data_IF_501015825220
#
_entry.id   IF_501015825220
#
_cell.length_a   1.000
_cell.length_b   1.000
_cell.length_c   1.000
_cell.angle_alpha   90.00
_cell.angle_beta   90.00
_cell.angle_gamma   90.00
#
_symmetry.space_group_name_H-M   'P 1'
#
loop_
_entity.id
_entity.type
_entity.pdbx_description
1 polymer ?
#
# COMPACT_ATOMS: atom_id res chain seq x y z
N UNK A 1 19.87 32.64 58.10
CA UNK A 1 19.58 32.28 56.78
C UNK A 1 20.83 31.76 56.23
N UNK A 2 20.80 30.31 56.11
CA UNK A 2 21.40 29.06 55.89
C UNK A 2 21.98 29.34 54.39
N UNK A 3 23.45 28.44 54.15
CA UNK A 3 24.20 28.49 52.70
C UNK A 3 23.86 27.69 51.70
N UNK A 4 24.11 28.32 50.73
CA UNK A 4 24.14 27.24 49.56
C UNK A 4 25.69 26.68 49.37
N UNK A 5 25.38 25.32 49.13
CA UNK A 5 26.54 24.42 48.97
C UNK A 5 26.91 24.52 47.66
N UNK A 6 27.96 24.13 46.84
CA UNK A 6 27.76 23.62 45.58
C UNK A 6 28.06 22.04 45.45
N UNK A 7 27.48 21.64 43.70
CA UNK A 7 27.11 20.56 43.60
C UNK A 7 28.66 19.81 42.96
N UNK A 8 28.98 18.77 43.14
CA UNK A 8 30.29 17.89 42.31
C UNK A 8 29.80 17.31 41.34
N UNK A 9 30.63 17.22 40.07
CA UNK A 9 30.04 16.77 38.83
C UNK A 9 30.39 14.83 39.15
N UNK A 10 29.74 14.05 38.80
CA UNK A 10 29.52 12.73 39.27
C UNK A 10 30.43 12.26 37.32
N UNK A 11 31.59 11.40 37.68
CA UNK A 11 31.79 10.69 36.66
C UNK A 11 31.19 9.40 36.13
N UNK A 12 30.91 9.82 34.66
CA UNK A 12 30.09 8.90 33.76
C UNK A 12 31.10 7.79 33.77
N UNK A 13 31.51 6.86 34.35
CA UNK A 13 32.23 5.70 33.98
C UNK A 13 31.06 4.21 33.87
N UNK A 14 30.77 4.02 32.94
CA UNK A 14 31.08 2.46 32.35
C UNK A 14 30.19 1.82 33.25
N UNK A 15 28.74 1.59 32.81
CA UNK A 15 28.15 -0.14 33.57
C UNK A 15 27.77 -0.61 31.45
N UNK A 16 28.58 -1.01 30.48
CA UNK A 16 27.87 -1.58 29.28
C UNK A 16 28.67 -3.09 29.82
N UNK A 17 27.48 -3.86 30.66
CA UNK A 17 27.79 -5.02 30.56
C UNK A 17 26.61 -5.54 30.35
N UNK A 18 26.43 -6.58 29.50
CA UNK A 18 25.80 -7.97 28.74
C UNK A 18 24.38 -7.81 29.21
N UNK A 19 23.31 -8.05 28.77
CA UNK A 19 22.26 -8.58 28.39
C UNK A 19 21.81 -9.00 27.03
N UNK A 20 22.84 -10.71 26.95
CA UNK A 20 21.85 -11.23 26.06
C UNK A 20 22.48 -12.82 26.41
N UNK A 21 20.95 -13.07 26.61
CA UNK A 21 20.50 -14.24 26.99
C UNK A 21 19.16 -14.57 27.84
N UNK A 22 18.49 -15.34 26.84
CA UNK A 22 17.19 -15.35 27.44
C UNK A 22 15.76 -14.29 27.48
N UNK A 23 15.49 -13.52 26.57
CA UNK A 23 14.51 -12.80 26.79
C UNK A 23 13.89 -13.40 25.42
N UNK A 24 12.16 -13.49 25.19
CA UNK A 24 11.57 -14.15 24.42
C UNK A 24 11.67 -12.63 23.24
N UNK A 25 12.31 -13.04 22.01
CA UNK A 25 12.86 -11.79 20.94
C UNK A 25 11.09 -11.30 21.17
N UNK A 26 10.89 -10.59 21.46
CA UNK A 26 9.74 -9.30 21.32
C UNK A 26 10.54 -8.09 20.45
N UNK A 27 10.94 -9.00 18.81
CA UNK A 27 11.71 -8.10 17.97
C UNK A 27 10.57 -6.82 17.92
N UNK A 28 10.99 -5.77 17.50
CA UNK A 28 10.60 -4.49 17.22
C UNK A 28 9.35 -5.31 15.81
N UNK A 29 8.53 -4.37 16.23
CA UNK A 29 7.83 -4.58 14.75
C UNK A 29 8.17 -4.25 13.34
N UNK A 30 8.26 -4.94 12.17
CA UNK A 30 8.27 -4.58 11.07
C UNK A 30 7.66 -3.24 10.52
N UNK A 31 8.27 -3.11 9.63
CA UNK A 31 7.09 -1.92 8.90
C UNK A 31 6.04 -2.00 8.52
N UNK A 32 6.00 -3.03 8.20
CA UNK A 32 4.74 -3.63 7.63
C UNK A 32 3.33 -4.10 8.42
N UNK A 33 3.78 -4.60 10.02
CA UNK A 33 3.12 -4.49 10.80
C UNK A 33 2.77 -2.92 11.57
N UNK A 34 3.55 -2.06 11.62
CA UNK A 34 3.25 -1.10 12.08
C UNK A 34 2.67 0.27 11.42
N UNK A 35 2.63 -0.09 10.03
CA UNK A 35 1.96 0.63 8.86
C UNK A 35 0.20 0.22 9.48
N UNK A 36 -0.14 -1.48 9.36
CA UNK A 36 -1.01 -2.06 9.93
C UNK A 36 -1.49 -1.76 10.81
N UNK A 37 -0.64 -1.46 12.24
CA UNK A 37 -0.86 -0.84 13.63
C UNK A 37 -2.02 0.25 13.35
N UNK A 38 -1.24 1.55 12.05
CA UNK A 38 -2.24 2.71 12.27
C UNK A 38 -3.42 2.60 11.56
N UNK A 39 -3.17 1.47 10.35
CA UNK A 39 -4.86 1.64 9.71
C UNK A 39 -6.01 0.97 10.81
N UNK A 40 -5.00 -0.04 11.53
CA UNK A 40 -6.36 -1.00 12.41
C UNK A 40 -6.30 -0.13 13.62
N UNK A 41 -5.73 0.69 14.44
CA UNK A 41 -6.29 1.95 15.12
C UNK A 41 -7.29 2.93 14.46
N UNK A 42 -6.96 2.97 13.08
CA UNK A 42 -7.97 4.31 12.37
C UNK A 42 -9.21 3.51 12.36
N UNK A 43 -9.38 1.98 11.89
CA UNK A 43 -10.86 1.62 10.99
C UNK A 43 -10.99 0.43 12.19
N UNK A 44 -10.37 0.01 13.10
CA UNK A 44 -10.83 -1.06 14.12
C UNK A 44 -10.54 -2.37 13.35
N UNK A 45 -9.91 -2.91 13.73
CA UNK A 45 -9.33 -4.73 13.31
C UNK A 45 -9.52 -5.36 14.36
N UNK A 46 -10.26 -6.54 14.02
CA UNK A 46 -9.74 -7.59 14.13
C UNK A 46 -8.70 -8.29 14.11
N UNK A 47 -8.00 -8.84 15.13
CA UNK A 47 -6.56 -9.83 14.81
C UNK A 47 -6.39 -10.99 13.27
N UNK A 48 -7.66 -11.10 12.88
CA UNK A 48 -7.68 -11.77 11.70
C UNK A 48 -7.23 -10.46 10.56
N UNK A 49 -7.93 -9.65 10.51
CA UNK A 49 -7.85 -8.69 9.74
C UNK A 49 -6.28 -7.62 9.45
N UNK A 50 -5.65 -7.67 10.90
CA UNK A 50 -4.49 -7.07 10.92
C UNK A 50 -3.07 -8.18 10.40
N UNK A 51 -3.53 -9.36 10.66
CA UNK A 51 -3.28 -10.50 9.97
C UNK A 51 -3.35 -10.57 8.78
N UNK A 52 -3.98 -10.18 8.44
CA UNK A 52 -4.06 -10.16 7.27
C UNK A 52 -3.57 -8.93 5.83
N UNK A 53 -3.71 -8.14 6.18
CA UNK A 53 -2.92 -6.74 6.38
C UNK A 53 -1.71 -6.91 6.57
N UNK A 54 -0.81 -7.59 7.00
CA UNK A 54 0.72 -7.83 7.41
C UNK A 54 0.83 -8.74 6.39
N UNK A 55 0.16 -9.79 5.96
CA UNK A 55 0.56 -10.54 5.02
C UNK A 55 0.37 -9.93 3.90
N UNK A 56 -0.82 -8.98 3.40
CA UNK A 56 -0.95 -8.53 2.49
C UNK A 56 0.33 -7.31 1.74
N UNK A 57 0.91 -6.74 2.94
CA UNK A 57 2.14 -5.68 2.79
C UNK A 57 3.44 -6.10 2.62
N UNK A 58 3.59 -7.56 3.30
CA UNK A 58 4.76 -8.78 2.99
C UNK A 58 4.87 -9.50 1.29
N UNK A 59 3.16 -9.59 1.18
CA UNK A 59 3.55 -10.50 -0.60
C UNK A 59 3.94 -8.75 -1.54
N UNK A 60 3.20 -7.69 -1.21
CA UNK A 60 3.77 -6.79 -2.48
C UNK A 60 4.59 -6.13 -1.71
N UNK A 61 5.83 -5.98 -0.57
CA UNK A 61 7.33 -6.10 -0.59
C UNK A 61 7.69 -6.90 -1.73
N UNK A 62 7.52 -8.32 -1.37
CA UNK A 62 8.08 -9.23 -2.17
C UNK A 62 7.80 -8.67 -3.39
N UNK A 63 6.74 -8.39 -3.76
CA UNK A 63 6.64 -7.99 -5.72
C UNK A 63 6.94 -7.16 -6.17
N UNK A 64 7.38 -6.20 -5.43
CA UNK A 64 8.13 -5.19 -5.15
C UNK A 64 9.39 -5.37 -5.89
N UNK A 65 10.15 -6.03 -4.93
CA UNK A 65 11.60 -6.71 -5.04
C UNK A 65 11.98 -7.13 -6.62
N UNK A 66 10.49 -8.15 -6.45
CA UNK A 66 10.48 -8.37 -7.88
C UNK A 66 10.46 -8.24 -8.89
N UNK A 67 9.83 -7.09 -9.17
CA UNK A 67 9.60 -5.74 -10.27
C UNK A 67 10.86 -5.61 -10.30
N UNK A 68 11.36 -5.14 -8.98
CA UNK A 68 13.20 -4.26 -9.09
C UNK A 68 13.54 -4.43 -10.28
N UNK A 69 13.34 -5.59 -10.59
CA UNK A 69 14.53 -6.24 -11.82
C UNK A 69 14.36 -5.84 -13.40
N UNK A 70 12.85 -5.28 -13.58
CA UNK A 70 12.50 -4.58 -15.02
C UNK A 70 12.18 -3.42 -14.94
N UNK A 71 11.83 -2.66 -14.07
CA UNK A 71 11.24 -1.38 -13.99
C UNK A 71 12.10 -0.95 -12.38
N UNK A 72 11.95 0.54 -12.55
CA UNK A 72 12.31 1.54 -11.65
C UNK A 72 11.46 1.14 -9.97
N UNK A 73 10.54 0.14 -9.82
CA UNK A 73 10.49 0.19 -8.04
C UNK A 73 10.83 0.05 -7.35
N UNK A 74 12.32 -0.35 -6.84
CA UNK A 74 12.96 -0.71 -5.78
C UNK A 74 12.62 0.53 -4.74
N UNK A 75 12.72 0.74 -3.84
CA UNK A 75 12.38 1.94 -2.84
C UNK A 75 10.91 2.27 -2.76
N UNK A 76 9.78 2.05 -4.02
CA UNK A 76 8.99 3.02 -3.53
C UNK A 76 7.83 2.41 -2.87
N UNK A 77 7.55 0.93 -2.48
CA UNK A 77 7.05 0.05 -1.52
C UNK A 77 7.45 0.84 -0.13
N UNK A 78 9.00 0.71 0.35
CA UNK A 78 9.45 0.85 1.15
C UNK A 78 9.17 2.90 1.49
N UNK A 79 9.09 3.79 1.00
CA UNK A 79 9.08 5.05 0.50
C UNK A 79 7.01 5.22 1.24
N UNK A 80 6.45 4.22 -0.07
CA UNK A 80 5.28 4.45 0.58
C UNK A 80 4.97 3.84 2.30
N UNK A 81 5.43 2.87 2.68
CA UNK A 81 5.21 2.27 4.01
C UNK A 81 5.44 3.50 4.76
N UNK A 82 6.71 4.26 4.61
CA UNK A 82 7.15 5.55 5.71
C UNK A 82 5.98 6.51 4.99
N UNK A 83 5.85 6.95 4.13
CA UNK A 83 4.39 7.95 4.14
C UNK A 83 3.73 7.85 4.70
N UNK A 84 2.80 6.43 4.76
CA UNK A 84 1.60 5.92 5.10
C UNK A 84 1.72 6.17 7.33
N UNK A 85 2.96 6.08 7.47
CA UNK A 85 2.97 5.89 8.82
C UNK A 85 3.39 7.38 9.20
N UNK A 86 3.93 8.24 8.27
CA UNK A 86 3.97 9.36 8.42
C UNK A 86 2.72 10.55 8.23
N UNK A 87 2.37 10.45 7.27
CA UNK A 87 1.19 11.37 6.80
C UNK A 87 -0.13 10.40 6.32
N UNK A 88 -0.01 9.19 7.25
CA UNK A 88 -1.46 8.24 6.77
C UNK A 88 -2.01 9.66 8.17
N UNK A 89 -3.09 10.10 7.64
CA UNK A 89 -4.17 10.81 8.29
C UNK A 89 -6.06 9.77 8.75
N UNK A 90 -6.20 9.75 9.86
CA UNK A 90 -7.78 9.02 10.31
C UNK A 90 -8.73 10.11 10.61
N UNK A 91 -9.51 9.76 9.54
CA UNK A 91 -10.66 11.20 9.56
C UNK A 91 -12.36 10.26 9.60
N UNK A 92 -12.61 10.39 10.49
CA UNK A 92 -14.34 9.69 10.36
C UNK A 92 -14.37 8.79 10.31
N UNK A 93 -13.38 7.24 11.07
CA UNK A 93 -12.84 6.30 11.17
C UNK A 93 -12.72 5.63 9.81
N UNK A 94 -11.99 6.91 8.78
CA UNK A 94 -11.70 6.67 7.45
C UNK A 94 -10.40 6.79 7.28
N UNK A 95 -8.97 6.26 6.64
CA UNK A 95 -7.87 6.41 6.32
C UNK A 95 -7.57 6.95 5.59
N UNK A 96 -6.70 8.10 5.50
CA UNK A 96 -6.54 8.91 4.22
C UNK A 96 -5.23 8.97 3.95
N UNK A 97 -4.73 8.52 2.61
CA UNK A 97 -3.41 8.75 2.48
C UNK A 97 -2.59 9.89 1.16
N UNK A 98 -3.37 10.83 1.23
CA UNK A 98 -3.23 11.93 0.15
C UNK A 98 -2.13 12.66 -0.08
N UNK A 99 -1.38 12.74 1.23
CA UNK A 99 0.01 13.04 0.75
C UNK A 99 1.33 11.88 0.03
N UNK A 100 0.82 10.64 0.12
CA UNK A 100 1.38 9.52 -0.29
C UNK A 100 0.91 9.33 -1.54
N UNK A 101 0.33 9.94 -2.74
CA UNK A 101 -0.18 9.52 -3.98
C UNK A 101 0.86 9.31 -4.80
N UNK A 102 1.93 10.15 -4.37
CA UNK A 102 3.21 9.77 -5.84
C UNK A 102 3.72 8.46 -5.72
N UNK A 103 4.09 7.72 -4.45
CA UNK A 103 4.57 6.76 -4.29
C UNK A 103 3.85 5.80 -4.25
N UNK A 104 2.50 5.63 -4.18
CA UNK A 104 1.23 4.46 -4.23
C UNK A 104 1.45 4.61 -5.98
N UNK A 105 1.08 5.95 -6.78
CA UNK A 105 1.43 5.91 -8.25
C UNK A 105 2.36 5.17 -8.88
N UNK A 106 3.39 4.96 -8.53
CA UNK A 106 4.97 4.36 -8.80
C UNK A 106 4.80 3.10 -8.71
N UNK A 107 4.27 2.47 -7.32
CA UNK A 107 4.22 1.23 -7.12
C UNK A 107 2.96 0.67 -8.09
N UNK A 108 1.89 1.80 -8.70
CA UNK A 108 0.79 1.14 -9.45
C UNK A 108 1.55 0.81 -10.71
N UNK A 109 2.90 1.98 -11.38
CA UNK A 109 3.59 1.51 -12.79
C UNK A 109 3.87 0.42 -12.64
N UNK A 110 3.86 -0.31 -11.49
CA UNK A 110 4.58 -1.57 -11.26
C UNK A 110 3.71 -2.58 -11.04
N UNK A 111 2.46 -2.27 -11.05
CA UNK A 111 1.29 -3.22 -11.03
C UNK A 111 1.21 -3.66 -9.79
N UNK A 112 1.47 -3.14 -9.10
CA UNK A 112 1.44 -3.67 -7.29
C UNK A 112 0.25 -2.56 -6.85
N UNK A 113 -0.07 -3.27 -5.61
CA UNK A 113 -1.62 -2.83 -4.72
C UNK A 113 -1.39 -2.64 -3.98
N UNK A 114 -0.98 -2.57 -2.31
CA UNK A 114 -1.29 -2.48 -1.40
C UNK A 114 -2.59 -2.17 0.10
N UNK A 115 -3.75 -1.52 -0.68
CA UNK A 115 -4.75 -1.69 0.24
C UNK A 115 -6.47 -1.30 -0.87
N UNK A 116 -6.56 -1.89 -1.73
CA UNK A 116 -7.63 -1.69 -2.91
C UNK A 116 -6.93 -3.42 -4.28
N UNK A 117 -8.50 -3.98 -4.04
CA UNK A 117 -8.41 -4.34 -5.60
C UNK A 117 -8.12 -4.29 -6.51
N UNK A 118 -7.35 -5.01 -7.73
CA UNK A 118 -7.73 -3.93 -9.42
C UNK A 118 -8.49 -3.31 -9.98
N UNK A 119 -10.05 -3.94 -9.15
CA UNK A 119 -11.14 -3.67 -9.86
C UNK A 119 -11.65 -2.22 -8.75
N UNK A 120 -11.07 -2.22 -7.52
CA UNK A 120 -11.36 -1.01 -6.66
C UNK A 120 -10.47 0.33 -7.20
N UNK A 121 -9.57 -0.09 -7.77
CA UNK A 121 -8.47 0.60 -8.29
C UNK A 121 -9.10 1.52 -10.02
N UNK A 122 -9.66 0.18 -10.84
CA UNK A 122 -10.41 0.20 -12.15
C UNK A 122 -11.32 1.60 -11.70
N UNK A 123 -12.23 1.02 -10.87
CA UNK A 123 -13.28 2.44 -10.67
C UNK A 123 -12.84 3.34 -10.27
N UNK A 124 -11.83 3.62 -9.47
CA UNK A 124 -11.19 4.96 -8.94
C UNK A 124 -10.79 6.02 -10.32
N UNK A 125 -9.76 4.75 -11.23
CA UNK A 125 -9.94 5.42 -12.46
C UNK A 125 -11.14 5.94 -13.44
N UNK A 126 -11.89 4.89 -13.94
CA UNK A 126 -12.75 5.30 -14.68
C UNK A 126 -14.03 6.30 -13.88
N UNK A 127 -14.01 6.58 -12.80
CA UNK A 127 -14.58 7.63 -11.95
C UNK A 127 -14.03 8.94 -12.12
N UNK A 128 -12.62 8.88 -11.93
CA UNK A 128 -11.71 10.19 -12.59
C UNK A 128 -11.97 10.43 -14.03
N UNK A 129 -12.36 9.33 -14.89
CA UNK A 129 -12.60 9.61 -16.14
C UNK A 129 -13.83 10.02 -16.16
N UNK A 130 -14.76 9.91 -15.87
CA UNK A 130 -16.13 10.22 -15.78
C UNK A 130 -17.22 9.62 -15.99
N UNK A 131 -16.88 7.95 -15.79
CA UNK A 131 -17.53 7.30 -16.09
C UNK A 131 -17.90 5.99 -14.87
N UNK A 132 -17.86 6.40 -13.66
CA UNK A 132 -17.90 5.91 -12.71
C UNK A 132 -17.28 4.62 -12.62
N UNK A 133 -18.20 4.22 -11.65
CA UNK A 133 -17.74 3.12 -10.90
C UNK A 133 -18.40 1.59 -11.13
N UNK A 134 -17.33 0.88 -12.13
CA UNK A 134 -18.17 -0.62 -12.97
C UNK A 134 -17.89 -1.82 -12.37
N UNK A 135 -17.30 -1.85 -11.29
CA UNK A 135 -17.25 -3.14 -10.46
C UNK A 135 -17.81 -3.10 -8.37
N UNK A 136 -18.56 -3.72 -7.92
CA UNK A 136 -18.35 -3.57 -6.34
C UNK A 136 -16.87 -3.42 -5.67
N UNK A 137 -16.91 -2.93 -4.73
CA UNK A 137 -15.87 -2.62 -3.61
C UNK A 137 -15.76 -3.86 -2.76
N UNK A 138 -14.60 -4.32 -2.39
CA UNK A 138 -14.38 -5.78 -1.72
C UNK A 138 -13.24 -6.51 -2.87
N UNK A 139 -12.93 -7.65 -1.53
CA UNK A 139 -11.91 -8.64 -2.66
C UNK A 139 -12.62 -9.87 -3.04
N UNK A 140 -14.03 -9.70 -2.35
CA UNK A 140 -14.54 -10.72 -3.04
C UNK A 140 -15.45 -10.33 -5.19
N UNK A 141 -15.23 -9.17 -4.85
CA UNK A 141 -16.14 -8.61 -5.97
C UNK A 141 -15.18 -8.46 -6.99
N UNK A 142 -14.00 -8.72 -7.07
CA UNK A 142 -12.86 -8.57 -7.33
C UNK A 142 -11.84 -10.26 -8.00
N UNK A 143 -12.82 -11.23 -8.39
CA UNK A 143 -12.27 -12.36 -9.33
C UNK A 143 -11.43 -12.26 -10.37
N UNK A 144 -10.34 -13.38 -10.64
CA UNK A 144 -9.44 -13.04 -11.45
C UNK A 144 -10.04 -12.97 -13.26
N UNK A 145 -11.10 -13.06 -13.51
CA UNK A 145 -12.17 -12.74 -14.67
C UNK A 145 -11.94 -11.54 -14.71
N UNK A 146 -12.54 -10.75 -13.55
CA UNK A 146 -13.07 -9.42 -13.57
C UNK A 146 -11.94 -8.50 -13.45
N UNK A 147 -10.66 -9.43 -12.59
CA UNK A 147 -9.67 -8.61 -12.12
C UNK A 147 -8.82 -7.95 -13.92
N UNK A 148 -9.00 -9.00 -14.73
CA UNK A 148 -8.22 -9.04 -16.25
C UNK A 148 -9.01 -8.02 -16.95
N UNK A 149 -9.96 -7.90 -16.57
CA UNK A 149 -10.68 -6.59 -17.25
C UNK A 149 -10.54 -5.11 -16.66
N UNK A 150 -10.26 -5.28 -15.61
CA UNK A 150 -9.83 -4.03 -14.15
C UNK A 150 -8.28 -3.70 -14.58
N UNK A 151 -8.05 -4.50 -15.11
CA UNK A 151 -6.17 -4.64 -15.71
C UNK A 151 -5.98 -4.07 -17.09
N UNK A 152 -7.04 -3.96 -17.76
CA UNK A 152 -7.56 -3.41 -18.90
C UNK A 152 -7.80 -2.37 -18.84
N UNK A 153 -8.44 -1.96 -17.95
CA UNK A 153 -9.30 -0.21 -17.99
C UNK A 153 -7.74 0.69 -17.58
N UNK A 154 -6.95 0.19 -16.59
CA UNK A 154 -5.82 0.71 -15.81
C UNK A 154 -4.92 1.27 -16.52
N UNK A 155 -4.71 0.20 -17.67
CA UNK A 155 -3.79 0.51 -18.45
C UNK A 155 -4.16 1.59 -19.45
N UNK A 156 -5.40 1.69 -20.08
CA UNK A 156 -5.88 2.60 -21.01
C UNK A 156 -5.84 3.77 -20.44
N UNK A 157 -5.55 5.27 -21.03
CA UNK A 157 -6.02 6.18 -20.88
C UNK A 157 -7.70 6.59 -20.98
N UNK A 158 -8.55 8.07 -20.09
CA UNK A 158 -9.58 8.13 -20.29
C UNK A 158 -9.77 8.67 -21.65
N UNK A 159 -9.03 8.96 -22.54
CA UNK A 159 -9.35 9.51 -24.16
C UNK A 159 -9.59 8.46 -25.22
N UNK A 160 -8.51 7.09 -24.66
CA UNK A 160 -8.74 5.34 -24.91
C UNK A 160 -10.06 4.88 -24.98
N UNK A 161 -10.40 4.83 -23.31
CA UNK A 161 -11.60 4.58 -22.82
C UNK A 161 -12.93 5.40 -23.26
N UNK A 162 -12.86 6.39 -23.74
CA UNK A 162 -14.42 7.16 -23.87
C UNK A 162 -14.28 7.13 -25.40
N UNK A 163 -13.42 6.27 -26.13
CA UNK A 163 -13.40 6.40 -27.82
C UNK A 163 -12.92 7.33 -28.23
N UNK A 164 -12.48 9.02 -27.53
CA UNK A 164 -11.90 9.74 -28.32
C UNK A 164 -10.49 9.76 -28.81
N UNK A 165 -9.46 8.70 -28.77
CA UNK A 165 -8.58 8.26 -29.07
C UNK A 165 -8.57 6.50 -29.60
N UNK A 166 -8.92 6.66 -30.37
CA UNK A 166 -8.93 5.30 -31.68
C UNK A 166 -8.58 4.31 -31.69
N UNK A 167 -7.15 4.73 -31.47
CA UNK A 167 -5.90 3.50 -31.57
C UNK A 167 -5.78 2.49 -30.43
N UNK A 168 -6.62 3.86 -29.23
CA UNK A 168 -6.19 3.05 -27.77
C UNK A 168 -7.51 2.53 -27.37
N UNK A 169 -8.26 3.11 -27.70
CA UNK A 169 -9.49 2.67 -27.51
C UNK A 169 -10.04 0.93 -28.22
N UNK A 170 -9.21 0.51 -29.71
CA UNK A 170 -9.02 -0.15 -29.90
C UNK A 170 -7.91 -1.55 -29.34
N UNK A 171 -6.69 -0.53 -28.60
CA UNK A 171 -6.06 -1.36 -27.81
C UNK A 171 -6.84 -2.36 -27.07
N UNK A 172 -7.73 -1.33 -25.92
CA UNK A 172 -8.39 -1.18 -24.80
C UNK A 172 -9.73 -2.57 -25.39
N UNK A 173 -10.03 -2.58 -26.44
CA UNK A 173 -11.15 -3.48 -26.70
C UNK A 173 -10.39 -4.60 -27.09
N UNK A 174 -9.23 -4.79 -27.15
CA UNK A 174 -8.22 -5.75 -27.60
C UNK A 174 -7.99 -6.44 -26.95
N UNK A 175 -7.54 -5.73 -25.37
CA UNK A 175 -7.28 -6.49 -24.29
C UNK A 175 -8.61 -6.91 -23.13
N UNK A 176 -9.67 -6.52 -23.68
CA UNK A 176 -11.02 -6.51 -23.00
C UNK A 176 -11.41 -8.18 -24.06
N UNK A 177 -11.16 -8.65 -25.28
CA UNK A 177 -11.56 -9.28 -25.72
C UNK A 177 -10.73 -10.83 -25.39
N UNK A 178 -9.85 -10.14 -24.63
CA UNK A 178 -8.56 -11.84 -24.46
C UNK A 178 -8.67 -12.00 -23.21
N UNK A 179 -9.41 -10.86 -22.01
CA UNK A 179 -9.41 -11.26 -20.80
C UNK A 179 -10.71 -12.25 -21.17
N UNK A 180 -12.00 -11.82 -21.71
CA UNK A 180 -13.10 -12.32 -22.43
C UNK A 180 -12.84 -13.87 -23.07
N UNK A 181 -12.00 -13.88 -23.86
CA UNK A 181 -11.50 -15.72 -24.19
C UNK A 181 -10.81 -16.29 -22.98
N UNK A 182 -10.40 -16.01 -22.23
CA UNK A 182 -9.54 -16.54 -21.48
C UNK A 182 -10.55 -16.98 -20.55
N UNK A 183 -11.90 -16.82 -19.84
CA UNK A 183 -12.67 -17.19 -19.25
C UNK A 183 -13.77 -18.37 -19.51
N UNK A 184 -13.48 -18.60 -20.73
CA UNK A 184 -14.27 -19.83 -21.82
C UNK A 184 -13.50 -21.32 -22.00
#
# INVERSE_FOLDING_TARGET
MTAAAPRPPRPLKALLLAAVAGGALAGCPSQGERTCDVLCDCRGCSEAKYLACVDEVEAAQAAAAEASAEASCPGAMDELLVCLEDEGECKDDSFTSDACKDQEGRLRACGIFLFGTVCEQANAHTAACGQGEPFQPGPESCPEELACAARCMLDATCEGMNGFDLEENQRFNECNIGCFQRMR
#
